data_IF_590430644636
#
_entry.id   IF_590430644636
#
_cell.length_a   1.000
_cell.length_b   1.000
_cell.length_c   1.000
_cell.angle_alpha   90.00
_cell.angle_beta   90.00
_cell.angle_gamma   90.00
#
_symmetry.space_group_name_H-M   'P 1'
#
loop_
_entity.id
_entity.type
_entity.pdbx_description
1 polymer ?
#
# COMPACT_ATOMS: atom_id res chain seq x y z
N UNK A 1 -3.55 -23.87 3.79
CA UNK A 1 -2.36 -23.45 4.39
C UNK A 1 -1.58 -22.40 3.30
N UNK A 2 -1.35 -23.25 2.16
CA UNK A 2 -0.99 -22.31 1.23
C UNK A 2 -1.49 -21.09 0.30
N UNK A 3 -3.14 -20.81 0.81
CA UNK A 3 -3.82 -19.95 0.46
C UNK A 3 -3.75 -18.56 1.50
N UNK A 4 -3.40 -18.99 2.76
CA UNK A 4 -3.21 -17.86 4.08
C UNK A 4 -2.07 -17.28 3.93
N UNK A 5 -0.79 -18.08 3.30
CA UNK A 5 0.58 -17.65 2.89
C UNK A 5 0.63 -16.80 1.92
N UNK A 6 -0.29 -16.90 1.01
CA UNK A 6 0.08 -16.06 -0.31
C UNK A 6 -0.63 -14.70 -0.33
N UNK A 7 -1.97 -14.77 0.71
CA UNK A 7 -2.68 -13.52 0.94
C UNK A 7 -2.11 -12.54 2.02
N UNK A 8 -0.99 -13.22 3.04
CA UNK A 8 -0.08 -12.50 3.95
C UNK A 8 1.20 -12.26 3.68
N UNK A 9 1.58 -12.63 2.23
CA UNK A 9 2.90 -11.94 1.39
C UNK A 9 2.35 -10.19 0.64
N UNK A 10 0.97 -10.80 -0.52
CA UNK A 10 0.21 -9.79 -0.45
C UNK A 10 -0.06 -8.86 0.27
N UNK A 11 -0.63 -8.60 1.50
CA UNK A 11 -0.49 -7.86 1.88
C UNK A 11 0.50 -7.51 2.79
N UNK A 12 1.40 -7.89 2.61
CA UNK A 12 3.09 -7.43 3.70
C UNK A 12 3.44 -6.29 2.57
N UNK A 13 3.69 -6.93 0.97
CA UNK A 13 3.98 -6.35 0.09
C UNK A 13 3.02 -4.97 -0.34
N UNK A 14 2.09 -5.08 -0.06
CA UNK A 14 1.52 -3.84 0.08
C UNK A 14 1.44 -2.82 0.75
N UNK A 15 1.34 -3.29 2.03
CA UNK A 15 1.71 -2.35 3.11
C UNK A 15 2.87 -1.73 3.37
N UNK A 16 4.42 -2.26 3.00
CA UNK A 16 5.69 -1.67 2.85
C UNK A 16 5.61 -0.21 2.08
N UNK A 17 4.25 -0.29 0.55
CA UNK A 17 4.40 0.81 -0.09
C UNK A 17 4.05 2.09 0.54
N UNK A 18 2.82 1.90 1.24
CA UNK A 18 2.08 2.73 2.25
C UNK A 18 2.57 4.26 2.52
N UNK A 19 3.75 3.82 3.35
CA UNK A 19 4.51 4.26 4.14
C UNK A 19 6.04 4.88 3.70
N UNK A 20 6.30 4.07 2.64
CA UNK A 20 7.63 4.29 1.49
C UNK A 20 8.53 5.31 1.51
N UNK A 21 7.45 6.50 1.22
CA UNK A 21 7.54 8.18 0.34
C UNK A 21 8.06 8.52 1.91
N UNK A 22 7.92 8.26 3.78
CA UNK A 22 8.02 9.10 4.75
C UNK A 22 9.43 9.19 4.88
N UNK A 23 10.33 8.50 4.76
CA UNK A 23 11.70 9.48 4.63
C UNK A 23 12.48 10.04 3.88
N UNK A 24 11.56 10.48 2.42
CA UNK A 24 11.86 10.69 1.51
C UNK A 24 11.47 12.25 1.41
N UNK A 25 10.42 12.53 2.18
CA UNK A 25 9.73 14.09 2.82
C UNK A 25 10.58 14.86 2.68
N UNK A 26 12.07 14.65 4.27
CA UNK A 26 12.54 15.57 4.19
C UNK A 26 13.35 16.18 2.87
N UNK A 27 13.89 15.19 2.15
CA UNK A 27 14.78 15.83 0.94
C UNK A 27 13.75 16.03 -0.02
N UNK A 28 12.79 15.97 -0.63
CA UNK A 28 11.80 16.76 -1.19
C UNK A 28 11.46 18.42 -0.22
N UNK A 29 11.55 18.40 0.75
CA UNK A 29 11.06 19.94 1.13
C UNK A 29 12.13 20.42 0.89
N UNK A 30 13.75 19.87 1.03
CA UNK A 30 14.95 20.63 0.36
C UNK A 30 14.86 20.61 -1.38
N UNK A 31 14.40 19.96 -1.76
CA UNK A 31 14.36 19.93 -3.07
C UNK A 31 13.61 21.26 -3.94
N UNK A 32 12.41 20.66 -3.74
CA UNK A 32 11.32 21.42 -3.92
C UNK A 32 11.07 22.82 -2.62
N UNK A 33 11.76 22.94 -1.85
CA UNK A 33 11.60 24.52 -1.01
C UNK A 33 10.38 24.56 -0.60
N UNK A 34 9.42 23.45 0.14
CA UNK A 34 8.31 23.33 0.80
C UNK A 34 8.45 23.64 1.92
N UNK A 35 7.32 24.00 2.73
CA UNK A 35 7.62 24.28 4.33
C UNK A 35 6.85 23.08 5.36
N UNK A 36 6.79 23.36 6.33
CA UNK A 36 6.01 22.43 7.17
C UNK A 36 4.83 22.12 6.98
N UNK A 37 3.81 22.83 6.33
CA UNK A 37 2.64 23.14 6.00
C UNK A 37 2.48 22.42 5.00
N UNK A 38 3.11 21.97 4.22
CA UNK A 38 3.07 21.09 2.93
C UNK A 38 2.88 19.87 3.56
N UNK A 39 4.48 19.47 4.34
CA UNK A 39 3.87 18.26 5.03
C UNK A 39 2.85 17.59 5.43
N UNK A 40 2.04 19.03 6.17
CA UNK A 40 0.68 18.32 7.04
C UNK A 40 -0.11 18.07 5.59
N UNK A 41 -0.10 19.03 4.88
CA UNK A 41 -0.91 18.26 3.49
C UNK A 41 -1.10 17.29 3.00
N UNK A 42 0.30 16.28 3.03
CA UNK A 42 0.25 15.33 2.50
C UNK A 42 0.26 14.00 3.34
N UNK A 43 -0.14 14.58 4.66
CA UNK A 43 -0.71 13.48 5.79
C UNK A 43 -2.32 14.00 5.11
N UNK A 44 -2.73 14.92 5.24
CA UNK A 44 -4.07 15.52 4.90
C UNK A 44 -4.88 14.30 3.52
N UNK A 45 -4.08 15.07 2.59
CA UNK A 45 -4.27 14.30 1.14
C UNK A 45 -4.40 12.58 1.92
N UNK A 46 -3.59 12.14 2.03
CA UNK A 46 -3.51 10.85 2.31
C UNK A 46 -4.86 10.04 3.12
N UNK A 47 -5.21 10.55 4.44
CA UNK A 47 -6.44 10.70 5.10
C UNK A 47 -7.60 11.02 5.08
N UNK A 48 -7.62 11.85 3.90
CA UNK A 48 -8.71 12.42 3.43
C UNK A 48 -9.48 11.65 2.41
N UNK A 49 -8.02 10.70 1.62
CA UNK A 49 -8.51 9.66 0.84
C UNK A 49 -9.03 8.44 1.79
N UNK A 50 -8.03 8.09 2.53
CA UNK A 50 -7.92 6.65 2.99
C UNK A 50 -9.38 6.35 3.68
N UNK A 51 -9.89 7.33 4.23
CA UNK A 51 -11.03 7.32 5.34
C UNK A 51 -12.36 6.94 4.71
N UNK A 52 -12.62 7.70 3.67
CA UNK A 52 -13.95 7.48 2.65
C UNK A 52 -13.49 6.32 2.23
N UNK A 53 -12.23 5.68 1.52
CA UNK A 53 -12.46 4.31 0.65
C UNK A 53 -12.20 3.37 1.77
N UNK A 54 -12.27 3.31 3.27
CA UNK A 54 -12.52 1.98 3.83
C UNK A 54 -13.16 2.17 4.10
N UNK A 55 -14.42 3.04 4.58
CA UNK A 55 -15.45 2.87 4.90
C UNK A 55 -16.19 2.31 3.54
N UNK A 56 -16.20 2.94 2.04
CA UNK A 56 -17.40 2.57 0.88
C UNK A 56 -16.55 1.76 0.33
N UNK A 57 -15.41 1.19 0.14
CA UNK A 57 -14.96 0.01 -0.87
C UNK A 57 -14.85 -1.29 0.21
N UNK A 58 -14.45 -1.16 1.06
CA UNK A 58 -15.03 -2.42 2.37
C UNK A 58 -16.36 -3.19 1.95
N UNK A 59 -17.11 -2.04 1.93
CA UNK A 59 -18.60 -2.69 1.75
C UNK A 59 -18.44 -3.24 1.03
N UNK A 60 -18.60 -2.54 -0.72
CA UNK A 60 -18.60 -2.62 -2.01
C UNK A 60 -17.87 -4.12 -2.25
N UNK A 61 -16.79 -4.34 -1.77
CA UNK A 61 -16.21 -5.67 -1.87
C UNK A 61 -16.41 -7.15 -1.37
N UNK A 62 -17.35 -7.03 -0.91
CA UNK A 62 -18.46 -7.91 -0.14
C UNK A 62 -20.22 -8.48 -1.13
N UNK A 63 -20.04 -7.27 -2.12
CA UNK A 63 -21.11 -7.15 -3.61
C UNK A 63 -20.27 -7.64 -4.52
N UNK A 64 -18.89 -7.30 -4.91
CA UNK A 64 -18.70 -6.93 -6.33
C UNK A 64 -17.75 -8.11 -5.92
N UNK A 65 -17.22 -8.95 -5.16
CA UNK A 65 -15.90 -9.94 -4.67
C UNK A 65 -14.47 -9.26 -4.75
N UNK A 66 -13.88 -9.94 -3.71
CA UNK A 66 -12.84 -9.18 -3.02
C UNK A 66 -11.89 -9.43 -3.77
N UNK A 67 -11.63 -10.43 -5.04
CA UNK A 67 -10.26 -9.80 -5.48
C UNK A 67 -10.07 -8.83 -6.70
N UNK A 68 -11.63 -8.48 -7.38
CA UNK A 68 -11.69 -7.24 -7.89
C UNK A 68 -11.03 -6.12 -7.33
N UNK A 69 -11.56 -6.27 -6.13
CA UNK A 69 -11.14 -4.92 -5.33
C UNK A 69 -9.70 -4.51 -4.56
N UNK A 70 -9.00 -6.06 -4.45
CA UNK A 70 -7.87 -6.42 -4.22
C UNK A 70 -7.17 -5.36 -5.59
N UNK A 71 -6.84 -5.91 -6.76
CA UNK A 71 -6.48 -5.65 -8.05
C UNK A 71 -6.20 -4.29 -7.64
N UNK A 72 -7.54 -3.70 -8.40
CA UNK A 72 -7.75 -2.08 -8.36
C UNK A 72 -6.98 -1.26 -7.71
N UNK A 73 -6.72 -1.85 -6.09
CA UNK A 73 -6.07 -1.40 -4.78
C UNK A 73 -4.67 -1.44 -5.12
N UNK A 74 -4.42 -2.75 -5.74
CA UNK A 74 -3.00 -2.55 -6.24
C UNK A 74 -2.78 -1.93 -7.18
N UNK A 75 -3.50 -1.86 -8.57
CA UNK A 75 -3.26 -1.25 -9.57
C UNK A 75 -3.67 0.57 -8.93
N UNK A 76 -4.26 1.18 -8.07
CA UNK A 76 -4.04 2.39 -7.99
C UNK A 76 -2.86 2.92 -6.70
N UNK A 77 -2.27 1.78 -6.14
CA UNK A 77 -1.19 2.01 -5.58
C UNK A 77 0.01 2.44 -6.36
N UNK A 78 0.31 1.37 -7.71
CA UNK A 78 0.96 1.28 -8.77
C UNK A 78 1.07 2.48 -9.19
N UNK A 79 0.08 2.87 -9.56
CA UNK A 79 -0.69 4.10 -10.29
C UNK A 79 0.33 5.36 -9.69
N UNK A 80 0.24 5.39 -8.35
CA UNK A 80 0.14 6.80 -7.34
C UNK A 80 1.86 6.75 -7.54
N UNK A 81 2.24 5.10 -7.27
CA UNK A 81 4.54 5.14 -7.16
C UNK A 81 4.66 5.52 -8.93
N UNK A 82 4.12 5.00 -9.79
CA UNK A 82 4.07 5.69 -11.36
C UNK A 82 4.27 7.72 -11.24
N UNK A 83 3.17 7.69 -10.76
CA UNK A 83 3.33 9.55 -11.00
C UNK A 83 4.70 10.03 -9.70
N UNK A 84 4.84 9.08 -8.74
CA UNK A 84 6.16 9.95 -7.90
C UNK A 84 7.41 9.87 -9.09
N UNK A 85 7.79 8.66 -9.83
CA UNK A 85 8.84 8.43 -10.35
C UNK A 85 9.09 9.08 -11.61
N UNK A 86 7.64 10.13 -11.96
CA UNK A 86 7.47 11.06 -13.24
C UNK A 86 8.39 12.19 -12.51
N UNK A 87 8.62 12.51 -11.56
CA UNK A 87 9.16 13.64 -10.74
C UNK A 87 8.08 14.87 -11.09
N UNK A 88 6.96 14.62 -10.66
CA UNK A 88 5.51 15.43 -10.72
C UNK A 88 5.40 16.88 -10.40
N UNK A 89 6.79 17.05 -9.47
CA UNK A 89 6.83 18.57 -8.39
C UNK A 89 5.63 18.47 -7.39
N UNK A 90 5.50 19.18 -6.57
CA UNK A 90 4.33 19.76 -5.28
C UNK A 90 2.90 18.80 -5.85
N UNK A 91 2.47 19.41 -6.80
CA UNK A 91 0.75 18.76 -7.13
C UNK A 91 0.66 18.03 -7.23
N UNK A 92 2.08 16.95 -8.34
CA UNK A 92 2.03 15.38 -8.56
C UNK A 92 2.07 14.54 -7.52
N UNK A 93 2.59 14.92 -6.49
CA UNK A 93 3.36 14.38 -5.32
C UNK A 93 1.61 14.59 -4.23
N UNK A 94 1.03 15.23 -4.28
CA UNK A 94 -0.05 15.80 -3.54
C UNK A 94 -1.38 14.48 -4.10
N UNK A 95 -1.50 14.57 -5.58
CA UNK A 95 -2.03 13.57 -6.64
C UNK A 95 -1.79 12.13 -5.80
N UNK A 96 -0.51 11.85 -5.75
CA UNK A 96 -0.30 10.37 -5.68
C UNK A 96 -0.26 10.16 -3.90
N UNK A 97 -0.26 10.56 -3.17
CA UNK A 97 -0.51 10.79 -1.98
C UNK A 97 -2.17 10.49 -1.49
N UNK A 98 -2.80 11.28 -1.91
CA UNK A 98 -4.38 10.22 -2.23
C UNK A 98 -4.74 9.19 -2.92
N UNK A 99 -4.40 9.41 -3.92
CA UNK A 99 -4.07 7.79 -4.53
C UNK A 99 -3.36 6.44 -3.47
N UNK A 100 -2.74 6.80 -3.07
CA UNK A 100 -1.95 6.09 -2.03
C UNK A 100 -2.95 5.82 -0.94
N UNK A 101 -3.68 7.01 -0.29
CA UNK A 101 -4.74 6.88 0.84
C UNK A 101 -5.66 5.94 -0.10
N UNK A 102 -6.27 6.43 -1.01
CA UNK A 102 -7.64 5.50 -1.29
C UNK A 102 -7.52 4.17 -1.84
N UNK A 103 -6.24 3.52 -1.86
CA UNK A 103 -5.82 2.43 -2.46
C UNK A 103 -5.65 1.56 -0.83
N UNK A 104 -5.01 2.12 -0.11
CA UNK A 104 -4.99 1.88 1.13
C UNK A 104 -5.90 1.35 2.29
N UNK A 105 -7.14 2.06 2.21
CA UNK A 105 -8.05 2.41 2.49
C UNK A 105 -9.03 1.21 1.83
N UNK A 106 -9.17 0.90 0.76
CA UNK A 106 -9.72 -0.34 0.02
C UNK A 106 -9.53 -1.54 0.48
N UNK A 107 -7.51 -1.66 0.11
CA UNK A 107 -7.25 -2.59 0.29
C UNK A 107 -6.98 -3.34 1.60
N UNK A 108 -6.86 -2.45 2.61
CA UNK A 108 -6.15 -3.12 4.09
C UNK A 108 -7.70 -3.92 4.60
N UNK A 109 -9.03 -3.45 4.66
CA UNK A 109 -10.33 -3.50 4.51
C UNK A 109 -10.54 -5.08 4.03
N UNK A 110 -10.38 -5.39 2.99
CA UNK A 110 -10.59 -6.29 1.90
C UNK A 110 -9.92 -7.79 2.29
N UNK A 111 -8.66 -7.05 2.04
CA UNK A 111 -7.33 -8.53 2.69
C UNK A 111 -7.50 -8.90 3.81
N UNK A 112 -7.97 -7.89 4.82
CA UNK A 112 -8.17 -8.54 6.18
C UNK A 112 -9.22 -9.51 5.92
N UNK A 113 -10.23 -9.53 5.82
CA UNK A 113 -11.79 -9.83 4.99
C UNK A 113 -11.25 -11.34 4.33
N UNK A 114 -10.69 -11.13 3.66
CA UNK A 114 -10.03 -12.32 2.28
C UNK A 114 -9.43 -12.92 3.57
N UNK A 115 -7.86 -12.34 4.16
CA UNK A 115 -7.21 -13.42 5.08
C UNK A 115 -7.97 -14.62 5.78
N UNK A 116 -9.21 -13.96 6.58
CA UNK A 116 -9.83 -14.47 7.37
C UNK A 116 -10.84 -15.59 7.20
N UNK A 117 -11.45 -15.37 5.64
CA UNK A 117 -12.26 -16.33 4.93
C UNK A 117 -11.76 -17.48 4.27
N UNK A 118 -10.07 -17.37 3.94
CA UNK A 118 -9.60 -18.04 3.68
C UNK A 118 -8.95 -19.13 4.29
N UNK A 119 -9.34 -18.56 6.24
CA UNK A 119 -8.74 -19.19 6.79
C UNK A 119 -9.61 -20.77 7.50
N UNK A 120 -9.13 -22.00 7.53
CA UNK A 120 -9.27 -23.35 8.11
C UNK A 120 -10.61 -22.70 9.34
N UNK A 121 -11.62 -23.79 9.68
CA UNK A 121 -11.90 -23.48 10.83
C UNK A 121 -11.51 -23.75 12.34
N UNK A 122 -11.64 -22.62 12.78
CA UNK A 122 -10.93 -22.64 14.26
C UNK A 122 -9.61 -22.10 14.26
N UNK A 123 -9.35 -21.44 12.71
CA UNK A 123 -8.21 -20.74 12.77
C UNK A 123 -7.94 -19.21 12.68
N UNK A 124 -8.95 -18.50 12.56
CA UNK A 124 -9.39 -16.98 12.23
C UNK A 124 -8.73 -16.05 12.89
N UNK A 125 -8.99 -16.72 14.49
CA UNK A 125 -8.08 -15.61 15.58
C UNK A 125 -6.41 -15.81 14.62
N UNK A 126 -6.06 -16.82 14.80
CA UNK A 126 -4.23 -16.65 14.01
C UNK A 126 -4.64 -15.77 12.96
N UNK A 127 -5.24 -16.14 11.84
CA UNK A 127 -4.91 -15.66 10.41
C UNK A 127 -5.19 -13.62 10.66
N UNK A 128 -6.53 -13.51 11.53
CA UNK A 128 -6.79 -11.78 12.54
C UNK A 128 -5.04 -11.42 12.56
N UNK A 129 -4.49 -12.19 13.39
CA UNK A 129 -3.32 -12.06 14.17
C UNK A 129 -2.40 -11.70 12.77
N UNK A 130 -2.21 -12.23 12.02
CA UNK A 130 -1.14 -12.65 10.55
C UNK A 130 -1.40 -11.44 10.52
N UNK A 131 -2.73 -11.26 9.93
CA UNK A 131 -3.06 -9.72 9.09
C UNK A 131 -2.36 -8.63 10.09
N UNK A 132 -2.85 -8.39 11.03
CA UNK A 132 -2.10 -7.12 12.02
C UNK A 132 -0.55 -7.11 12.06
N UNK A 133 -0.06 -8.26 11.85
CA UNK A 133 1.56 -8.27 12.16
C UNK A 133 2.04 -7.76 10.97
N UNK A 134 1.31 -8.57 9.56
CA UNK A 134 1.77 -8.13 8.29
C UNK A 134 1.91 -6.82 7.86
N UNK A 135 0.75 -5.78 8.21
CA UNK A 135 0.68 -4.74 7.99
C UNK A 135 1.04 -3.71 8.73
N UNK A 136 1.84 -4.14 10.55
CA UNK A 136 2.80 -3.63 10.88
C UNK A 136 3.99 -3.88 10.36
N UNK A 137 4.53 -4.54 10.19
CA UNK A 137 5.64 -5.18 9.31
C UNK A 137 5.82 -4.33 8.48
N UNK A 138 5.33 -4.54 7.16
CA UNK A 138 5.02 -3.76 5.93
C UNK A 138 5.24 -2.14 6.57
N UNK A 139 4.48 -1.69 7.62
CA UNK A 139 4.86 -0.26 7.49
C UNK A 139 6.12 0.25 8.02
N UNK A 140 6.73 -0.65 9.07
CA UNK A 140 8.04 -0.44 9.04
C UNK A 140 8.96 -0.83 8.17
N UNK A 141 8.92 -2.08 7.81
CA UNK A 141 10.22 -2.44 6.66
C UNK A 141 10.17 -1.21 5.52
N UNK A 142 8.70 -0.82 4.85
CA UNK A 142 8.94 0.34 3.46
C UNK A 142 9.84 1.03 4.24
N UNK A 143 9.52 2.21 4.94
CA UNK A 143 10.41 3.31 5.33
C UNK A 143 11.83 2.24 5.75
N UNK A 144 12.02 1.58 6.21
CA UNK A 144 13.21 0.94 6.87
C UNK A 144 14.33 0.82 5.65
N UNK A 145 14.14 0.08 4.42
CA UNK A 145 14.78 -0.29 3.58
C UNK A 145 14.46 1.15 2.27
N UNK A 146 13.36 1.98 2.88
CA UNK A 146 13.49 3.01 1.34
C UNK A 146 15.18 4.15 2.52
N UNK A 147 14.53 4.00 3.60
CA UNK A 147 15.86 4.76 4.11
C UNK A 147 17.33 4.20 3.97
N UNK A 148 17.27 2.77 3.75
CA UNK A 148 18.89 2.28 3.36
C UNK A 148 19.36 2.52 1.77
N UNK A 149 18.02 2.84 1.17
CA UNK A 149 18.07 3.08 -0.39
C UNK A 149 18.81 4.40 -0.67
N UNK A 150 17.96 5.47 0.69
CA UNK A 150 18.58 6.30 0.40
C UNK A 150 19.54 6.76 0.39
N UNK A 151 19.96 6.08 1.55
CA UNK A 151 21.73 5.99 2.06
C UNK A 151 22.46 5.92 1.10
N UNK A 152 22.56 4.58 0.53
CA UNK A 152 23.55 3.61 -0.60
C UNK A 152 23.03 3.79 -1.77
N UNK A 153 21.90 4.21 -2.29
CA UNK A 153 22.06 3.75 -3.66
C UNK A 153 21.93 4.87 -4.29
N UNK A 154 21.96 4.91 -5.77
CA UNK A 154 23.21 6.04 -6.58
C UNK A 154 21.44 7.06 -7.18
N UNK A 155 20.31 6.41 -6.84
CA UNK A 155 18.99 7.02 -7.45
C UNK A 155 17.78 6.99 -6.40
N UNK A 156 18.41 7.97 -4.99
CA UNK A 156 17.26 7.85 -3.75
C UNK A 156 15.86 7.89 -3.63
N UNK A 157 15.86 8.84 -4.77
CA UNK A 157 14.30 9.10 -5.36
C UNK A 157 12.91 8.12 -5.97
N UNK A 158 14.31 7.48 -7.22
CA UNK A 158 13.10 6.57 -8.33
C UNK A 158 13.72 5.08 -7.68
N UNK A 159 14.54 4.32 -7.03
CA UNK A 159 14.89 3.18 -6.38
C UNK A 159 13.91 2.65 -5.89
N UNK A 160 13.82 3.25 -4.99
CA UNK A 160 12.56 2.81 -3.59
C UNK A 160 11.37 2.48 -4.25
N UNK A 161 10.86 3.75 -5.16
CA UNK A 161 9.09 3.36 -6.11
C UNK A 161 9.59 1.80 -6.59
N UNK A 162 10.62 2.48 -7.77
CA UNK A 162 10.75 1.37 -8.58
C UNK A 162 11.10 -0.02 -8.37
N UNK A 163 11.76 -0.29 -7.07
CA UNK A 163 12.04 -1.74 -6.18
C UNK A 163 10.30 -1.72 -6.15
N UNK A 164 9.61 -1.32 -5.22
CA UNK A 164 8.18 -1.79 -5.05
C UNK A 164 7.42 -1.67 -5.40
N UNK A 165 7.31 -1.43 -7.21
CA UNK A 165 6.77 -1.54 -8.08
C UNK A 165 6.77 -2.92 -8.30
N UNK A 166 7.88 -3.84 -8.87
CA UNK A 166 8.42 -5.21 -8.57
C UNK A 166 7.34 -5.77 -7.60
N UNK A 167 7.17 -5.39 -6.33
CA UNK A 167 6.64 -6.46 -5.34
C UNK A 167 5.42 -6.06 -5.63
N UNK A 168 4.62 -5.09 -5.91
CA UNK A 168 3.34 -5.36 -6.80
C UNK A 168 2.56 -5.55 -7.69
N UNK A 169 3.62 -5.65 -8.56
CA UNK A 169 3.65 -6.39 -9.64
C UNK A 169 3.39 -8.43 -9.34
N UNK A 170 4.31 -8.67 -8.24
CA UNK A 170 4.34 -9.99 -7.83
C UNK A 170 2.40 -10.41 -6.69
N UNK A 171 2.48 -9.11 -6.42
CA UNK A 171 1.38 -9.43 -5.40
C UNK A 171 -0.09 -9.50 -6.31
N UNK A 172 -0.17 -8.78 -7.41
CA UNK A 172 -0.77 -8.49 -8.51
C UNK A 172 -1.26 -9.88 -8.84
N UNK A 173 0.12 -10.68 -9.45
CA UNK A 173 -0.03 -11.80 -10.09
C UNK A 173 -0.25 -13.07 -8.92
N UNK A 174 -0.09 -12.77 -7.91
CA UNK A 174 -0.57 -13.71 -6.78
C UNK A 174 -1.81 -13.86 -6.41
N UNK A 175 -2.59 -12.36 -6.48
CA UNK A 175 -3.89 -12.21 -6.20
C UNK A 175 -4.66 -12.81 -7.82
N UNK A 176 -4.26 -12.68 -8.38
CA UNK A 176 -5.05 -13.26 -10.16
C UNK A 176 -5.26 -14.74 -10.04
N UNK A 177 -4.02 -15.27 -9.45
CA UNK A 177 -4.36 -16.93 -8.96
C UNK A 177 -4.54 -17.39 -7.64
N UNK A 178 -5.10 -16.28 -6.68
CA UNK A 178 -6.34 -16.94 -5.82
C UNK A 178 -7.97 -17.21 -6.29
N UNK A 179 -7.79 -18.05 -5.55
CA UNK A 179 -9.63 -18.15 -5.78
C UNK A 179 -10.72 -17.33 -5.21
N UNK A 180 -11.67 -16.55 -5.94
CA UNK A 180 -12.39 -15.80 -5.14
C UNK A 180 -13.17 -16.88 -4.09
N UNK A 181 -13.78 -15.88 -2.95
CA UNK A 181 -13.87 -16.64 -1.14
C UNK A 181 -15.45 -15.76 -1.50
N UNK A 182 -16.37 -15.10 -2.18
CA UNK A 182 -17.68 -14.78 -2.15
C UNK A 182 -18.28 -15.84 -3.43
#
# INVERSE_FOLDING_TARGET
MGRVWRTWVVLLFFAMGTSLITPLIPLYQQELGFNDTVVTLFLLCYVAALVPSMLTLGQFSDQVGRRPVLLAAIGTLAAAQVIILSEPGLAGLLIARGLQGAATGAFFGTCTAFLVDASPPGKRRFSSALSTISVRLGLGLGPGICGVLIQYAPDPFQLPFAAHLVLLAIAAAIVVFLPETV
#
